data_IF_612303035519
#
_entry.id   IF_612303035519
#
_cell.length_a   1.000
_cell.length_b   1.000
_cell.length_c   1.000
_cell.angle_alpha   90.00
_cell.angle_beta   90.00
_cell.angle_gamma   90.00
#
_symmetry.space_group_name_H-M   'P 1'
#
loop_
_entity.id
_entity.type
_entity.pdbx_description
1 polymer ?
#
# COMPACT_ATOMS: atom_id res chain seq x y z
N UNK A 1 4.62 37.68 9.37
CA UNK A 1 4.23 36.61 9.90
C UNK A 1 3.02 35.91 9.74
N UNK A 2 1.96 36.33 9.24
CA UNK A 2 0.19 35.91 9.39
C UNK A 2 -0.03 35.55 7.60
N UNK A 3 0.72 36.17 7.29
CA UNK A 3 0.41 36.04 5.44
C UNK A 3 1.16 34.95 5.04
N UNK A 4 2.60 34.64 5.76
CA UNK A 4 3.83 34.05 5.21
C UNK A 4 3.01 32.20 5.72
N UNK A 5 2.47 32.72 6.77
CA UNK A 5 1.73 31.56 7.64
C UNK A 5 0.64 30.70 6.57
N UNK A 6 0.06 31.51 6.33
CA UNK A 6 -1.39 31.12 5.04
C UNK A 6 -0.50 30.92 3.87
N UNK A 7 -0.26 31.17 3.61
CA UNK A 7 0.61 30.61 1.92
C UNK A 7 0.95 29.34 2.43
N UNK A 8 1.95 28.97 3.01
CA UNK A 8 2.61 27.96 3.65
C UNK A 8 1.63 26.85 3.78
N UNK A 9 0.62 27.22 5.20
CA UNK A 9 -0.47 26.02 5.04
C UNK A 9 -1.65 25.83 3.44
N UNK A 10 -1.10 26.13 2.41
CA UNK A 10 -1.77 26.16 1.01
C UNK A 10 -0.97 25.21 0.73
N UNK A 11 0.39 25.66 0.14
CA UNK A 11 1.59 25.60 -0.74
C UNK A 11 1.89 24.15 -0.21
N UNK A 12 2.28 23.61 1.02
CA UNK A 12 2.84 22.78 1.22
C UNK A 12 2.24 21.61 1.01
N UNK A 13 0.77 21.31 1.42
CA UNK A 13 0.20 20.27 1.34
C UNK A 13 0.07 19.88 -0.32
N UNK A 14 -0.30 20.84 -0.84
CA UNK A 14 -0.42 20.76 -2.76
C UNK A 14 1.17 20.13 -3.03
N UNK A 15 2.15 20.82 -2.75
CA UNK A 15 3.55 20.08 -3.29
C UNK A 15 3.84 18.79 -2.49
N UNK A 16 3.57 18.21 -1.70
CA UNK A 16 3.30 16.54 -1.48
C UNK A 16 2.13 15.63 -1.80
N UNK A 17 1.41 16.24 -2.21
CA UNK A 17 0.20 15.57 -2.38
C UNK A 17 -0.68 15.11 -1.33
N UNK A 18 -0.85 16.24 -0.58
CA UNK A 18 -1.53 15.91 0.53
C UNK A 18 -3.38 16.25 0.58
N UNK A 19 -3.80 15.85 0.79
CA UNK A 19 -5.28 15.87 0.74
C UNK A 19 -6.46 16.02 1.65
N UNK A 20 -5.19 15.45 2.97
CA UNK A 20 -5.88 15.68 4.44
C UNK A 20 -6.29 17.01 4.87
N UNK A 21 -7.06 17.18 5.28
CA UNK A 21 -7.22 18.65 6.03
C UNK A 21 -6.57 18.66 7.27
N UNK A 22 -5.36 19.60 6.98
CA UNK A 22 -4.97 19.94 8.77
C UNK A 22 -6.04 20.38 9.92
N UNK A 23 -5.57 19.55 11.11
CA UNK A 23 -6.42 19.91 11.89
C UNK A 23 -6.08 20.77 13.07
N UNK A 24 -6.51 22.52 12.56
CA UNK A 24 -5.81 23.41 13.24
C UNK A 24 -6.30 23.69 15.03
N UNK A 25 -7.02 22.71 15.55
CA UNK A 25 -7.14 22.38 16.46
C UNK A 25 -6.16 21.75 17.97
N UNK A 26 -5.30 20.80 16.86
CA UNK A 26 -4.55 20.54 17.54
C UNK A 26 -2.90 20.72 17.61
N UNK A 27 -2.93 22.19 16.50
CA UNK A 27 -1.60 22.47 15.87
C UNK A 27 -1.17 23.52 16.82
N UNK A 28 0.44 22.86 17.55
CA UNK A 28 1.46 23.51 17.76
C UNK A 28 2.37 24.27 17.28
N UNK A 29 2.79 25.15 18.03
CA UNK A 29 4.35 26.03 17.62
C UNK A 29 5.68 24.85 17.18
N UNK A 30 5.77 24.17 17.65
CA UNK A 30 6.09 22.56 16.65
C UNK A 30 5.86 22.36 15.49
N UNK A 31 4.72 21.84 14.98
CA UNK A 31 3.89 21.96 13.11
C UNK A 31 4.29 23.78 12.99
N UNK A 32 3.73 24.24 13.72
CA UNK A 32 4.76 25.76 12.74
C UNK A 32 5.77 25.58 12.56
N UNK A 33 6.60 25.52 13.42
CA UNK A 33 8.22 25.66 12.71
C UNK A 33 8.59 24.34 11.62
N UNK A 34 7.94 22.98 12.23
CA UNK A 34 8.22 22.02 10.76
C UNK A 34 7.82 22.53 9.49
N UNK A 35 6.00 23.40 9.60
CA UNK A 35 5.49 23.99 8.13
C UNK A 35 6.67 24.58 7.54
N UNK A 36 7.11 25.65 8.33
CA UNK A 36 8.14 26.63 8.29
C UNK A 36 9.40 25.76 7.18
N UNK A 37 9.44 25.09 7.73
CA UNK A 37 11.26 24.37 7.36
C UNK A 37 10.44 23.17 5.73
N UNK A 38 9.35 23.29 5.87
CA UNK A 38 8.69 22.39 4.79
C UNK A 38 8.76 23.47 3.28
N UNK A 39 8.10 24.37 4.21
CA UNK A 39 8.04 25.43 2.82
C UNK A 39 9.25 26.38 2.51
N UNK A 40 10.19 26.38 3.24
CA UNK A 40 11.74 26.60 2.55
C UNK A 40 12.00 25.65 1.86
N UNK A 41 11.96 24.26 1.74
CA UNK A 41 12.33 23.36 1.57
C UNK A 41 11.59 22.98 -0.14
N UNK A 42 10.20 23.33 0.15
CA UNK A 42 8.97 22.60 -1.26
C UNK A 42 8.93 23.57 -2.25
N UNK A 43 9.18 24.76 -1.43
CA UNK A 43 8.44 26.30 -1.93
C UNK A 43 9.08 26.71 -2.33
N UNK A 44 10.29 27.70 -1.83
CA UNK A 44 11.46 28.22 -1.74
C UNK A 44 12.81 27.69 -2.35
N UNK A 45 12.84 26.42 -2.19
CA UNK A 45 14.20 25.00 -3.17
C UNK A 45 15.08 25.38 -1.94
N UNK A 46 14.74 25.80 -1.15
CA UNK A 46 16.08 26.25 -0.11
C UNK A 46 16.39 25.31 0.97
N UNK A 47 17.98 24.97 1.05
CA UNK A 47 18.33 23.91 2.34
C UNK A 47 18.03 24.12 3.57
N UNK A 48 17.42 23.27 4.42
CA UNK A 48 17.10 23.20 5.53
C UNK A 48 18.28 22.83 6.73
N UNK A 49 18.21 23.34 8.24
CA UNK A 49 18.98 23.01 8.98
C UNK A 49 18.59 22.16 9.86
N UNK A 50 19.15 20.33 9.78
CA UNK A 50 18.90 19.18 10.20
C UNK A 50 19.68 18.99 11.30
N UNK A 51 20.06 18.51 12.49
CA UNK A 51 20.90 17.97 12.80
C UNK A 51 20.71 15.87 13.27
N UNK A 52 21.89 15.58 12.26
CA UNK A 52 21.28 13.98 11.93
C UNK A 52 20.48 13.26 11.47
N UNK A 53 19.79 13.93 10.31
CA UNK A 53 18.11 13.33 9.65
C UNK A 53 18.83 12.29 9.22
N UNK A 54 17.96 11.17 9.65
CA UNK A 54 18.04 10.07 8.54
C UNK A 54 17.80 9.98 7.21
N UNK A 55 18.05 9.37 6.47
CA UNK A 55 17.61 9.55 4.92
C UNK A 55 16.35 9.26 4.89
N UNK A 56 15.94 8.51 5.36
CA UNK A 56 14.23 8.68 5.26
C UNK A 56 13.69 8.92 6.39
N UNK A 57 12.36 9.81 6.48
CA UNK A 57 12.07 9.80 8.00
C UNK A 57 10.68 10.35 8.13
N UNK A 58 9.89 10.33 9.20
CA UNK A 58 8.30 10.59 9.05
C UNK A 58 8.25 12.08 10.04
N UNK A 59 7.58 12.85 9.69
CA UNK A 59 7.23 14.12 10.07
C UNK A 59 6.06 14.10 10.72
N UNK A 60 5.26 14.39 11.49
CA UNK A 60 4.13 14.48 11.98
C UNK A 60 3.97 15.76 11.80
N UNK A 61 2.77 16.54 11.16
CA UNK A 61 2.07 17.91 11.83
C UNK A 61 0.24 17.63 12.25
N UNK A 62 0.42 18.32 13.24
CA UNK A 62 -1.21 17.93 14.09
C UNK A 62 -1.46 16.72 13.43
N UNK A 63 -2.50 16.21 12.95
CA UNK A 63 -3.34 15.33 12.76
C UNK A 63 -2.33 14.48 11.00
N UNK A 64 -1.67 15.13 10.48
CA UNK A 64 -1.23 14.78 9.66
C UNK A 64 0.12 13.76 9.76
N UNK A 65 0.52 12.97 8.42
CA UNK A 65 2.04 12.04 8.62
C UNK A 65 2.43 11.65 7.03
N UNK A 66 3.85 12.92 7.83
CA UNK A 66 4.30 13.06 5.58
C UNK A 66 5.44 12.19 5.76
N UNK A 67 5.52 10.89 5.01
CA UNK A 67 6.85 10.19 4.50
C UNK A 67 8.19 11.36 3.55
N UNK A 68 9.49 11.53 4.38
CA UNK A 68 10.72 12.25 3.65
C UNK A 68 11.48 11.92 3.51
N UNK A 69 12.31 12.02 1.94
CA UNK A 69 13.53 11.96 2.59
C UNK A 69 14.72 12.65 2.49
N UNK A 70 16.02 12.77 3.21
CA UNK A 70 16.82 13.82 3.41
C UNK A 70 18.13 13.34 2.56
N UNK A 71 18.14 14.40 2.10
CA UNK A 71 19.88 14.17 1.30
C UNK A 71 21.02 15.04 1.85
N UNK A 72 22.43 14.98 1.94
CA UNK A 72 23.00 15.94 2.61
C UNK A 72 23.77 16.24 1.16
N UNK A 73 24.83 17.38 0.93
CA UNK A 73 25.67 17.97 0.27
C UNK A 73 27.19 17.71 0.29
N UNK A 74 27.05 17.10 1.56
CA UNK A 74 28.53 16.45 2.07
C UNK A 74 29.09 17.97 2.86
N UNK A 75 28.43 19.02 2.62
CA UNK A 75 28.89 20.40 3.24
C UNK A 75 28.04 20.83 4.25
N UNK A 76 27.67 19.73 5.14
CA UNK A 76 26.63 20.17 6.31
C UNK A 76 25.45 20.76 6.05
N UNK A 77 24.68 21.31 4.65
CA UNK A 77 23.10 21.61 3.88
C UNK A 77 22.58 20.07 4.21
N UNK A 78 21.49 20.43 4.61
CA UNK A 78 20.40 19.60 3.86
C UNK A 78 19.15 19.74 3.03
N UNK A 79 18.97 18.93 2.56
CA UNK A 79 17.54 18.82 1.59
C UNK A 79 16.84 17.91 1.50
N UNK A 80 15.41 18.08 1.50
CA UNK A 80 14.14 17.41 1.43
C UNK A 80 13.70 17.32 0.38
N UNK A 81 13.25 16.28 -0.21
CA UNK A 81 12.43 15.62 -1.04
C UNK A 81 11.25 15.09 -0.75
N UNK A 82 10.42 14.97 -1.65
CA UNK A 82 9.16 13.79 -1.57
C UNK A 82 9.51 12.40 -1.49
N UNK A 83 9.10 11.75 -0.73
CA UNK A 83 9.67 10.34 -0.67
C UNK A 83 9.46 9.23 -1.89
N UNK A 84 7.92 9.91 -2.77
CA UNK A 84 7.63 9.07 -3.73
C UNK A 84 8.16 9.48 -4.59
N UNK A 85 9.30 10.15 -4.92
CA UNK A 85 9.56 10.02 -6.13
C UNK A 85 11.17 9.13 -5.99
N UNK A 86 11.77 8.49 -4.89
CA UNK A 86 12.23 7.64 -5.06
C UNK A 86 12.27 6.28 -5.12
N UNK A 87 13.61 5.14 -4.75
CA UNK A 87 13.13 3.74 -5.27
C UNK A 87 14.03 3.46 -4.29
N UNK A 88 14.20 1.99 -3.92
CA UNK A 88 14.85 1.35 -3.19
C UNK A 88 15.57 -0.23 -3.71
N UNK A 89 15.92 -0.34 -2.78
CA UNK A 89 16.63 -1.97 -3.11
C UNK A 89 16.15 -2.94 -2.51
N UNK A 90 15.71 -4.21 -2.64
CA UNK A 90 15.63 -4.94 -2.38
C UNK A 90 16.39 -6.59 -2.27
N UNK A 91 16.98 -6.52 -1.63
CA UNK A 91 18.08 -7.76 -1.12
C UNK A 91 17.58 -8.98 -0.49
N UNK A 92 17.57 -9.84 -1.72
CA UNK A 92 16.40 -11.51 -1.57
C UNK A 92 17.67 -11.89 -0.59
N UNK A 93 18.45 -12.57 -1.00
CA UNK A 93 19.62 -13.26 0.44
C UNK A 93 21.08 -12.92 -0.21
N UNK A 94 22.31 -13.00 -0.08
CA UNK A 94 23.49 -12.66 -0.46
C UNK A 94 24.59 -12.72 -1.78
N UNK A 95 23.81 -14.26 -2.45
CA UNK A 95 23.94 -14.32 -3.81
C UNK A 95 23.24 -14.00 -4.24
N UNK A 96 22.50 -12.94 -4.53
CA UNK A 96 21.72 -12.38 -5.79
C UNK A 96 21.45 -11.40 -5.98
N UNK A 97 21.81 -10.30 -7.11
CA UNK A 97 22.03 -9.51 -7.23
C UNK A 97 20.86 -8.99 -6.69
N UNK A 98 20.97 -6.94 -6.19
CA UNK A 98 19.73 -6.85 -5.66
C UNK A 98 19.06 -6.02 -6.80
N UNK A 99 17.70 -6.06 -6.63
CA UNK A 99 16.41 -5.11 -7.77
C UNK A 99 16.39 -3.79 -6.88
N UNK A 100 15.58 -3.27 -7.91
CA UNK A 100 15.10 -1.98 -7.66
C UNK A 100 13.82 -2.00 -8.03
N UNK A 101 12.80 -1.72 -6.58
CA UNK A 101 11.43 -1.23 -6.36
C UNK A 101 11.12 0.24 -5.86
N UNK A 102 10.03 0.41 -6.45
CA UNK A 102 9.58 1.26 -6.29
C UNK A 102 9.60 1.66 -4.37
N UNK A 103 9.64 3.14 -4.22
CA UNK A 103 9.51 3.37 -2.40
C UNK A 103 7.97 2.64 -2.01
N UNK A 104 7.34 2.65 -3.23
CA UNK A 104 5.97 1.85 -2.13
C UNK A 104 6.31 0.13 -1.38
N UNK A 105 7.04 -0.59 -2.11
CA UNK A 105 6.85 -1.16 -1.60
C UNK A 105 7.68 -1.08 -0.01
N UNK A 106 8.72 0.34 0.75
CA UNK A 106 8.75 0.24 2.12
C UNK A 106 7.76 0.60 2.72
N UNK A 107 6.61 0.63 2.29
CA UNK A 107 5.17 1.04 3.49
C UNK A 107 4.96 -0.01 4.11
N UNK A 108 4.86 -1.38 3.63
CA UNK A 108 3.61 -2.34 3.87
C UNK A 108 2.41 -2.00 4.60
N UNK A 109 1.59 -2.35 5.10
CA UNK A 109 0.27 -2.25 5.42
C UNK A 109 0.57 -1.42 6.14
N UNK A 110 1.16 -0.93 7.50
CA UNK A 110 1.51 0.44 8.13
C UNK A 110 1.68 1.62 7.57
N UNK A 111 2.10 1.57 6.48
CA UNK A 111 2.80 2.82 5.82
C UNK A 111 1.30 3.52 4.88
N UNK A 112 0.41 2.43 4.06
CA UNK A 112 -0.51 2.80 3.40
C UNK A 112 -1.99 3.21 4.60
N UNK A 113 -1.75 3.17 5.57
CA UNK A 113 -2.19 3.29 6.86
C UNK A 113 -1.83 4.54 7.13
N UNK A 114 -1.09 5.10 7.54
CA UNK A 114 -0.51 5.88 7.98
C UNK A 114 0.15 7.64 7.13
N UNK A 115 0.68 6.95 6.38
CA UNK A 115 1.22 8.03 5.52
C UNK A 115 0.23 9.11 4.65
N UNK A 116 0.20 10.28 4.80
CA UNK A 116 -1.21 11.02 4.03
C UNK A 116 -0.32 11.81 2.80
N UNK A 117 0.82 11.44 2.45
CA UNK A 117 1.46 12.29 1.48
C UNK A 117 1.61 11.23 0.01
N UNK A 118 0.91 9.85 -0.17
CA UNK A 118 1.31 9.01 -0.89
C UNK A 118 0.54 9.20 -2.15
N UNK A 119 1.26 9.25 -3.37
CA UNK A 119 0.94 9.84 -4.74
C UNK A 119 -0.21 8.34 -4.87
N UNK A 120 -1.35 8.12 -4.70
CA UNK A 120 -1.83 6.75 -5.09
C UNK A 120 -2.13 6.78 -6.61
N UNK A 121 -2.03 7.71 -7.56
CA UNK A 121 -2.35 7.60 -9.02
C UNK A 121 -1.23 7.61 -9.51
N UNK A 122 0.35 7.56 -8.83
CA UNK A 122 1.53 7.32 -9.70
C UNK A 122 2.06 5.83 -9.17
N UNK A 123 1.14 4.91 -8.23
CA UNK A 123 1.69 4.02 -7.67
C UNK A 123 2.35 3.14 -9.16
N UNK A 124 1.15 2.63 -10.22
CA UNK A 124 1.24 1.45 -10.87
C UNK A 124 2.43 1.42 -11.69
N UNK A 125 2.37 3.29 -12.28
CA UNK A 125 3.72 3.56 -13.41
C UNK A 125 5.31 3.27 -12.85
N UNK A 126 5.20 3.63 -11.21
CA UNK A 126 6.59 3.67 -10.58
C UNK A 126 6.58 2.11 -10.92
N UNK A 127 6.20 1.11 -10.78
CA UNK A 127 6.53 -0.09 -10.35
C UNK A 127 6.26 -0.45 -12.13
N UNK A 128 5.67 -0.01 -13.15
CA UNK A 128 6.06 -0.58 -14.79
C UNK A 128 7.46 0.47 -14.82
N UNK A 129 7.62 1.63 -14.04
CA UNK A 129 9.33 1.68 -14.49
C UNK A 129 10.29 1.26 -13.95
N UNK A 130 10.14 0.54 -12.87
CA UNK A 130 11.46 -0.57 -12.23
C UNK A 130 10.87 -2.01 -13.17
N UNK A 131 10.01 -2.08 -13.46
CA UNK A 131 9.59 -3.75 -14.35
C UNK A 131 10.00 -3.52 -15.65
N UNK A 132 9.90 -2.85 -16.70
CA UNK A 132 10.55 -2.74 -17.53
C UNK A 132 12.72 -2.98 -17.36
N UNK A 133 12.72 -3.01 -16.64
CA UNK A 133 14.62 -2.90 -15.95
C UNK A 133 14.55 -4.19 -15.11
N UNK A 134 13.75 -4.73 -14.63
CA UNK A 134 13.87 -6.21 -14.05
C UNK A 134 12.26 -7.03 -13.68
N UNK A 135 11.98 -7.78 -14.37
CA UNK A 135 10.68 -8.33 -14.15
C UNK A 135 10.67 -8.92 -12.88
N UNK A 136 11.31 -9.28 -11.84
CA UNK A 136 11.44 -9.60 -10.01
C UNK A 136 10.19 -9.00 -9.66
N UNK A 137 10.39 -7.58 -9.85
CA UNK A 137 9.48 -6.68 -9.43
C UNK A 137 7.84 -6.78 -9.03
N UNK A 138 7.58 -8.08 -10.18
CA UNK A 138 6.37 -8.68 -10.13
C UNK A 138 6.10 -9.65 -9.41
N UNK A 139 6.91 -9.86 -8.59
CA UNK A 139 7.02 -10.67 -6.84
C UNK A 139 6.97 -9.76 -5.79
N UNK A 140 7.38 -8.86 -6.08
CA UNK A 140 7.11 -7.41 -4.85
C UNK A 140 5.80 -7.10 -5.16
N UNK A 141 5.83 -6.68 -6.21
CA UNK A 141 4.61 -5.68 -6.47
C UNK A 141 3.16 -6.86 -6.20
N UNK A 142 3.54 -8.05 -6.29
CA UNK A 142 2.03 -8.77 -5.88
C UNK A 142 2.32 -9.41 -4.31
N UNK A 143 3.56 -8.72 -3.56
CA UNK A 143 3.50 -8.79 -2.23
C UNK A 143 2.87 -7.21 -1.66
N UNK A 144 3.14 -6.81 -2.48
CA UNK A 144 2.75 -5.17 -2.17
C UNK A 144 1.33 -5.22 -2.25
N UNK A 145 0.50 -5.77 -3.23
CA UNK A 145 -0.88 -5.75 -3.04
C UNK A 145 -1.61 -6.20 -2.09
N UNK A 146 -0.96 -7.52 -1.76
CA UNK A 146 -1.34 -8.13 -0.06
C UNK A 146 -1.40 -7.16 0.82
N UNK A 147 -0.09 -5.87 0.99
CA UNK A 147 -0.32 -4.97 2.11
C UNK A 147 -0.97 -3.96 1.79
N UNK A 148 -1.02 -3.68 0.59
CA UNK A 148 -2.60 -2.58 0.18
C UNK A 148 -3.80 -3.22 0.49
N UNK A 149 -4.27 -4.58 0.26
CA UNK A 149 -5.64 -4.96 0.69
C UNK A 149 -5.73 -5.14 2.19
N UNK A 150 -4.69 -5.42 3.06
CA UNK A 150 -4.94 -5.10 4.96
C UNK A 150 -5.17 -3.95 5.06
N UNK A 151 -4.04 -2.80 4.15
CA UNK A 151 -4.07 -1.36 4.69
C UNK A 151 -5.79 -1.12 4.61
N UNK A 152 -6.27 -1.06 3.61
CA UNK A 152 -7.62 -1.36 3.17
C UNK A 152 -8.62 -2.07 4.15
N UNK A 153 -8.79 -2.78 4.75
CA UNK A 153 -9.31 -3.45 5.30
C UNK A 153 -9.09 -2.95 6.82
N UNK A 154 -8.26 -2.49 7.27
CA UNK A 154 -8.00 -1.62 8.63
C UNK A 154 -8.31 -0.38 8.52
N UNK A 155 -8.31 0.42 7.27
CA UNK A 155 -8.62 1.85 7.12
C UNK A 155 -10.43 1.90 7.01
N UNK A 156 -11.03 0.67 6.22
CA UNK A 156 -12.48 0.81 6.82
C UNK A 156 -13.09 0.62 8.34
N UNK A 157 -12.01 -0.65 8.51
CA UNK A 157 -12.23 -0.78 10.23
C UNK A 157 -12.13 0.49 10.83
N UNK A 158 -11.45 1.20 10.38
CA UNK A 158 -10.76 2.48 11.53
C UNK A 158 -11.75 3.50 11.20
N UNK A 159 -12.97 3.40 10.00
CA UNK A 159 -13.73 4.88 9.54
C UNK A 159 -12.95 5.68 8.22
N UNK A 160 -11.72 5.64 8.30
CA UNK A 160 -11.22 6.51 7.68
C UNK A 160 -11.79 6.08 5.90
N UNK A 161 -12.95 5.92 5.73
CA UNK A 161 -13.47 5.86 4.50
C UNK A 161 -12.58 6.78 3.11
N UNK A 162 -12.81 7.54 3.03
CA UNK A 162 -11.97 8.49 1.94
C UNK A 162 -11.00 7.99 1.24
N UNK A 163 -10.12 7.72 2.51
CA UNK A 163 -8.29 7.30 2.30
C UNK A 163 -8.55 5.51 1.85
N UNK A 164 -9.46 4.70 2.56
CA UNK A 164 -9.83 3.32 1.80
C UNK A 164 -10.32 3.57 0.43
N UNK A 165 -10.96 4.69 -0.18
CA UNK A 165 -11.47 4.37 -1.61
C UNK A 165 -10.33 4.60 -2.42
N UNK A 166 -9.27 5.28 -1.99
CA UNK A 166 -8.51 5.61 -2.90
C UNK A 166 -7.11 4.31 -2.97
N UNK A 167 -7.09 3.90 -1.52
CA UNK A 167 -6.68 2.28 -1.46
C UNK A 167 -7.32 0.78 -2.16
N UNK A 168 -8.32 1.10 -2.58
CA UNK A 168 -9.23 0.04 -3.23
C UNK A 168 -8.76 0.19 -4.48
N UNK A 169 -9.27 1.13 -4.98
CA UNK A 169 -8.94 1.68 -6.51
C UNK A 169 -7.55 1.47 -7.10
N UNK A 170 -6.45 1.37 -6.20
CA UNK A 170 -4.77 1.59 -6.47
C UNK A 170 -4.97 -0.03 -6.84
N UNK A 171 -5.34 -1.08 -5.44
CA UNK A 171 -5.21 -2.28 -5.40
C UNK A 171 -5.78 -2.93 -6.51
N UNK A 172 -6.85 -2.52 -7.16
CA UNK A 172 -7.36 -2.57 -8.58
C UNK A 172 -6.52 -2.59 -9.50
N UNK A 173 -6.03 -1.31 -9.83
CA UNK A 173 -5.15 -0.94 -11.21
C UNK A 173 -3.77 -1.86 -10.94
N UNK A 174 -3.74 -2.38 -9.65
CA UNK A 174 -1.91 -3.02 -9.41
C UNK A 174 -2.69 -4.41 -9.80
N UNK A 175 -3.76 -5.07 -9.34
CA UNK A 175 -3.78 -6.34 -9.45
C UNK A 175 -3.84 -6.49 -11.57
N UNK A 176 -4.59 -5.70 -11.81
CA UNK A 176 -5.18 -5.38 -13.25
C UNK A 176 -3.11 -5.54 -13.99
N UNK A 177 -3.01 -4.73 -13.74
CA UNK A 177 -1.38 -4.72 -14.35
C UNK A 177 -0.53 -5.96 -14.05
N UNK A 178 -0.62 -6.58 -12.91
CA UNK A 178 -0.30 -7.88 -12.89
C UNK A 178 -0.19 -9.06 -13.17
N UNK A 179 -1.65 -8.86 -14.02
CA UNK A 179 -2.11 -10.07 -14.45
C UNK A 179 -1.77 -9.52 -16.20
N UNK A 180 -2.00 -8.39 -16.34
CA UNK A 180 -1.35 -8.17 -17.90
C UNK A 180 -0.02 -8.36 -18.37
N UNK A 181 0.80 -8.13 -17.05
CA UNK A 181 2.25 -8.37 -17.39
C UNK A 181 2.88 -9.76 -16.57
N UNK A 182 1.63 -10.52 -16.10
CA UNK A 182 1.94 -12.09 -16.16
C UNK A 182 2.41 -12.84 -17.40
N UNK A 183 3.52 -13.66 -17.74
CA UNK A 183 3.97 -14.24 -19.16
C UNK A 183 3.92 -15.73 -18.81
N UNK A 184 4.38 -16.26 -17.45
CA UNK A 184 4.81 -17.76 -17.52
C UNK A 184 3.50 -18.51 -17.17
N UNK A 185 2.33 -17.77 -17.28
CA UNK A 185 1.06 -18.22 -16.44
C UNK A 185 1.19 -18.84 -15.29
N UNK A 186 2.14 -19.13 -14.44
CA UNK A 186 2.31 -19.49 -13.29
C UNK A 186 1.76 -19.11 -11.93
N UNK A 187 1.28 -18.14 -12.03
CA UNK A 187 0.53 -17.21 -11.17
C UNK A 187 -0.55 -16.83 -11.45
N UNK A 188 -1.12 -16.94 -12.81
CA UNK A 188 -2.62 -16.17 -13.50
C UNK A 188 -3.80 -16.57 -12.56
N UNK A 189 -3.66 -17.93 -11.54
CA UNK A 189 -4.89 -17.99 -11.02
C UNK A 189 -4.65 -17.60 -9.28
N UNK A 190 -3.74 -16.97 -8.93
CA UNK A 190 -3.40 -16.35 -8.06
C UNK A 190 -3.96 -14.78 -8.38
N UNK A 191 -3.70 -14.30 -9.94
CA UNK A 191 -3.82 -12.56 -9.92
C UNK A 191 -5.29 -12.53 -10.00
N UNK A 192 -6.05 -13.64 -10.75
CA UNK A 192 -7.50 -13.71 -10.83
C UNK A 192 -8.25 -13.97 -9.64
N UNK A 193 -7.89 -14.51 -8.45
CA UNK A 193 -7.87 -15.00 -7.15
C UNK A 193 -7.91 -13.38 -6.93
N UNK A 194 -6.57 -12.53 -6.72
CA UNK A 194 -6.58 -11.29 -6.63
C UNK A 194 -7.40 -10.21 -6.32
N UNK A 195 -8.17 -10.09 -7.75
CA UNK A 195 -9.28 -9.74 -8.19
C UNK A 195 -10.19 -9.89 -8.05
N UNK A 196 -10.31 -11.13 -7.83
CA UNK A 196 -11.81 -11.05 -7.38
C UNK A 196 -11.94 -10.83 -5.70
N UNK A 197 -11.01 -10.92 -4.93
CA UNK A 197 -11.28 -10.48 -3.27
C UNK A 197 -10.71 -8.94 -3.20
N UNK A 198 -10.90 -8.21 -4.43
CA UNK A 198 -10.78 -7.26 -4.45
C UNK A 198 -12.17 -6.68 -4.77
N UNK A 199 -12.82 -7.04 -5.45
CA UNK A 199 -14.25 -7.26 -6.20
C UNK A 199 -15.30 -7.44 -5.17
N UNK A 200 -14.95 -8.56 -4.28
CA UNK A 200 -15.74 -9.27 -2.82
C UNK A 200 -15.66 -8.04 -1.60
N UNK A 201 -15.17 -6.97 -1.66
CA UNK A 201 -14.78 -6.26 -0.56
C UNK A 201 -15.37 -4.53 -1.21
N UNK A 202 -15.96 -4.53 -2.67
CA UNK A 202 -16.78 -3.44 -3.06
C UNK A 202 -17.73 -3.99 -3.69
N UNK A 203 -18.27 -4.91 -3.73
CA UNK A 203 -20.10 -5.62 -4.26
C UNK A 203 -20.00 -6.74 -4.38
N UNK A 204 -21.52 -7.72 -4.50
CA UNK A 204 -21.73 -9.35 -4.63
C UNK A 204 -20.73 -9.23 -6.34
N UNK A 205 -20.49 -10.18 -6.44
CA UNK A 205 -20.22 -11.15 -7.17
C UNK A 205 -21.17 -10.77 -8.58
N UNK A 206 -21.11 -10.71 -10.09
CA UNK A 206 -21.59 -11.10 -11.18
C UNK A 206 -21.86 -12.66 -11.48
N UNK A 207 -22.53 -13.65 -12.30
CA UNK A 207 -22.64 -14.89 -12.39
C UNK A 207 -21.55 -15.19 -13.22
N UNK A 208 -20.56 -14.56 -13.75
CA UNK A 208 -19.83 -14.38 -14.86
C UNK A 208 -17.93 -14.94 -13.33
N UNK A 209 -18.12 -13.90 -12.86
CA UNK A 209 -17.19 -13.96 -11.24
C UNK A 209 -17.31 -15.31 -10.25
N UNK A 210 -18.85 -15.73 -10.61
CA UNK A 210 -19.21 -16.90 -9.02
C UNK A 210 -18.36 -17.88 -10.42
N UNK A 211 -18.75 -17.99 -11.79
CA UNK A 211 -18.19 -18.83 -12.80
C UNK A 211 -17.04 -19.22 -12.43
N UNK A 212 -16.28 -18.34 -12.59
CA UNK A 212 -14.42 -18.04 -12.47
C UNK A 212 -13.83 -18.90 -11.40
N UNK A 213 -15.04 -18.14 -10.28
CA UNK A 213 -14.30 -18.93 -9.12
C UNK A 213 -14.81 -20.39 -8.75
N UNK A 214 -15.89 -20.43 -9.49
CA UNK A 214 -16.05 -22.55 -9.63
C UNK A 214 -15.03 -23.04 -10.45
N UNK A 215 -14.38 -22.19 -11.51
CA UNK A 215 -13.05 -22.95 -11.66
C UNK A 215 -11.85 -23.13 -11.13
N UNK A 216 -11.92 -22.17 -10.58
CA UNK A 216 -10.21 -21.61 -9.28
C UNK A 216 -10.93 -22.48 -8.55
N UNK A 217 -11.98 -23.09 -8.04
CA UNK A 217 -12.05 -23.65 -7.08
C UNK A 217 -12.06 -25.40 -7.23
N UNK A 218 -11.41 -25.79 -8.34
CA UNK A 218 -10.82 -26.91 -9.09
C UNK A 218 -9.73 -26.42 -9.52
N UNK A 219 -8.63 -25.82 -9.19
CA UNK A 219 -7.00 -25.51 -9.34
C UNK A 219 -6.34 -26.89 -8.45
N UNK A 220 -5.01 -27.05 -9.38
CA UNK A 220 -4.60 -27.87 -8.34
C UNK A 220 -3.78 -27.22 -6.79
N UNK A 221 -3.80 -26.41 -7.06
CA UNK A 221 -3.26 -25.67 -5.79
C UNK A 221 -4.55 -25.30 -4.52
N UNK A 222 -3.66 -26.16 -3.28
CA UNK A 222 -4.82 -26.08 -2.28
C UNK A 222 -4.93 -24.38 -1.84
N UNK A 223 -4.04 -23.63 -2.04
CA UNK A 223 -3.79 -22.41 -1.53
C UNK A 223 -5.23 -22.08 -2.71
N UNK A 224 -4.93 -22.01 -3.25
CA UNK A 224 -5.73 -20.85 -4.63
C UNK A 224 -7.67 -21.81 -4.39
N UNK A 225 -7.83 -23.02 -4.26
CA UNK A 225 -9.27 -23.88 -4.02
C UNK A 225 -9.60 -23.13 -2.53
N UNK A 226 -9.19 -23.08 -1.69
CA UNK A 226 -9.08 -22.55 0.09
C UNK A 226 -9.57 -21.35 -0.28
N UNK A 227 -9.09 -20.35 -1.03
CA UNK A 227 -9.40 -18.73 -1.49
C UNK A 227 -10.45 -18.51 -2.29
N UNK A 228 -10.72 -19.41 -3.29
CA UNK A 228 -11.97 -19.70 -4.31
C UNK A 228 -13.09 -20.01 -3.47
N UNK A 229 -13.04 -21.24 -2.39
CA UNK A 229 -14.30 -21.01 -1.59
C UNK A 229 -14.68 -19.96 -0.67
N UNK A 230 -13.90 -19.48 -0.06
CA UNK A 230 -13.73 -18.51 0.66
C UNK A 230 -14.22 -17.47 0.31
N UNK A 231 -14.04 -16.83 -0.84
CA UNK A 231 -14.74 -16.11 -1.89
C UNK A 231 -16.40 -16.77 -2.53
N UNK A 232 -16.21 -17.47 -2.80
CA UNK A 232 -17.68 -18.31 -2.69
C UNK A 232 -18.34 -18.42 -1.40
N UNK A 233 -18.12 -17.99 -0.31
CA UNK A 233 -19.33 -18.26 0.81
C UNK A 233 -18.84 -19.77 1.67
N UNK A 234 -18.60 -20.82 0.53
CA UNK A 234 -18.50 -22.43 0.90
C UNK A 234 -17.56 -22.45 2.31
N UNK A 235 -17.77 -21.93 3.08
CA UNK A 235 -16.69 -21.78 4.86
C UNK A 235 -16.63 -23.33 5.19
N UNK A 236 -18.18 -24.30 5.11
CA UNK A 236 -17.12 -25.36 5.27
C UNK A 236 -16.16 -26.31 4.48
N UNK A 237 -16.57 -25.73 3.44
CA UNK A 237 -15.82 -26.34 2.40
C UNK A 237 -14.14 -25.91 2.70
N UNK A 238 -14.15 -24.40 2.59
CA UNK A 238 -12.79 -23.95 2.48
C UNK A 238 -12.47 -24.39 3.97
N UNK A 239 -13.12 -24.54 5.06
CA UNK A 239 -12.30 -25.15 6.36
C UNK A 239 -11.58 -26.07 6.27
N UNK A 240 -12.23 -27.04 5.56
CA UNK A 240 -11.70 -28.86 5.31
C UNK A 240 -10.66 -28.33 4.56
N UNK A 241 -10.40 -27.69 3.57
CA UNK A 241 -9.38 -27.51 2.54
C UNK A 241 -8.22 -26.64 3.79
N UNK A 242 -8.00 -25.70 4.24
CA UNK A 242 -7.45 -25.03 5.00
C UNK A 242 -6.58 -26.03 6.05
N UNK A 243 -7.57 -26.98 7.15
CA UNK A 243 -7.09 -28.05 7.52
C UNK A 243 -5.74 -28.82 7.47
N UNK A 244 -6.57 -29.46 5.86
CA UNK A 244 -4.95 -30.27 5.13
C UNK A 244 -3.65 -29.55 4.99
N UNK A 245 -3.67 -28.59 4.99
CA UNK A 245 -2.55 -27.60 4.85
C UNK A 245 -1.05 -28.13 6.12
N UNK A 246 -0.14 -28.40 5.58
CA UNK A 246 1.22 -28.06 6.47
C UNK A 246 0.85 -27.02 7.43
N UNK A 247 1.21 -27.58 8.46
CA UNK A 247 1.32 -25.24 9.64
C UNK A 247 1.57 -24.83 9.33
N UNK A 248 2.62 -24.58 8.56
CA UNK A 248 3.74 -23.41 8.04
C UNK A 248 3.16 -22.67 6.75
N UNK A 249 2.31 -23.36 6.31
CA UNK A 249 1.73 -23.44 5.03
C UNK A 249 0.78 -22.76 5.44
N UNK A 250 -0.55 -23.22 6.34
CA UNK A 250 -1.81 -22.80 6.98
C UNK A 250 -1.59 -21.18 7.11
N UNK A 251 -0.55 -20.77 8.96
CA UNK A 251 -0.43 -20.05 9.28
C UNK A 251 0.46 -18.69 8.21
N UNK A 252 1.34 -19.21 6.82
CA UNK A 252 1.41 -18.17 6.03
C UNK A 252 -0.02 -17.85 5.17
N UNK A 253 -0.84 -18.92 5.18
CA UNK A 253 -2.55 -18.78 4.19
C UNK A 253 -3.12 -17.25 4.91
N UNK A 254 -3.60 -17.96 6.84
CA UNK A 254 -4.47 -16.98 7.23
C UNK A 254 -4.09 -15.55 7.45
N UNK A 255 -2.49 -15.48 7.48
CA UNK A 255 -1.93 -14.25 7.46
C UNK A 255 -2.24 -13.38 5.44
N UNK A 256 -2.77 -13.81 4.97
CA UNK A 256 -3.06 -13.49 3.66
C UNK A 256 -4.26 -12.37 3.94
N UNK A 257 -4.48 -11.14 2.86
CA UNK A 257 -6.00 -10.10 3.19
C UNK A 257 -7.04 -11.57 2.61
N UNK A 258 -6.69 -12.25 2.06
CA UNK A 258 -8.26 -13.02 1.88
C UNK A 258 -8.90 -14.31 3.36
N UNK A 259 -7.79 -14.16 4.03
CA UNK A 259 -8.46 -15.27 5.02
C UNK A 259 -9.47 -14.17 6.27
N UNK A 260 -9.15 -12.94 5.78
CA UNK A 260 -10.64 -12.15 6.38
C UNK A 260 -11.98 -12.92 6.03
N UNK A 261 -11.89 -13.30 5.10
CA UNK A 261 -13.65 -14.08 4.64
C UNK A 261 -14.09 -15.45 5.37
N UNK A 262 -12.87 -15.66 6.03
CA UNK A 262 -13.18 -16.93 6.83
C UNK A 262 -13.44 -16.75 8.11
N UNK A 263 -13.40 -15.43 8.78
CA UNK A 263 -14.05 -14.89 9.97
C UNK A 263 -15.53 -14.83 9.75
N UNK A 264 -16.63 -15.74 10.64
CA UNK A 264 -18.25 -15.05 10.53
C UNK A 264 -17.89 -13.67 10.91
N UNK A 265 -18.93 -12.82 10.20
CA UNK A 265 -18.96 -11.77 10.88
C UNK A 265 -20.21 -12.35 11.84
N UNK A 266 -19.78 -11.82 13.35
CA UNK A 266 -21.30 -12.34 14.15
C UNK A 266 -22.23 -11.06 13.70
N UNK A 267 -23.12 -11.23 12.47
CA UNK A 267 -24.09 -10.77 12.31
C UNK A 267 -25.34 -11.75 11.85
N UNK A 268 -25.44 -12.38 13.22
CA UNK A 268 -26.85 -13.01 13.02
C UNK A 268 -26.96 -13.06 15.19
N UNK A 269 -26.78 -12.40 15.91
CA UNK A 269 -28.03 -12.84 16.95
C UNK A 269 -28.76 -11.38 17.14
N UNK A 270 -29.74 -11.43 17.86
CA UNK A 270 -30.85 -10.41 17.97
C UNK A 270 -31.07 -8.85 17.98
#
# INVERSE_FOLDING_TARGET
MILSLVSACMSVPNALNITTPINYKVFTEKDDFSMHQLYKAFIENKAIGLTNPQGIFKISIANINVLLVCQSDNRGKFYLDNAFTSSIEVIQNNDVTPFRVPIFSFLEQNGYVLFDNIPYDRIVEAYNECYIKDSRVLIQANLDLLHILKAYDELKLSGKLEKSKFIIGVAQSLAEWLLENERDNSMIAIHQLNILQIIKRQRTFTEDEVNLLLQLSQNDSDMVKAGAFLLLDKLDVAQFVIQQFPEDVKARFMNFPIAIFAKVPNCCNN
#
